data_IF_493854741023
#
_entry.id   IF_493854741023
#
_cell.length_a   1.000
_cell.length_b   1.000
_cell.length_c   1.000
_cell.angle_alpha   90.00
_cell.angle_beta   90.00
_cell.angle_gamma   90.00
#
_symmetry.space_group_name_H-M   'P 1'
#
loop_
_entity.id
_entity.type
_entity.pdbx_description
1 polymer ?
#
# COMPACT_ATOMS: atom_id res chain seq x y z
N UNK A 1 -14.45 -67.97 0.35
CA UNK A 1 -14.74 -66.64 1.26
C UNK A 1 -13.30 -66.01 0.61
N UNK A 2 -13.24 -65.39 -0.26
CA UNK A 2 -11.99 -64.40 -1.05
C UNK A 2 -12.22 -63.09 -0.60
N UNK A 3 -11.16 -62.37 0.44
CA UNK A 3 -11.53 -61.35 0.96
C UNK A 3 -9.66 -60.90 0.48
N UNK A 4 -9.86 -60.10 -0.95
CA UNK A 4 -8.49 -59.41 -1.59
C UNK A 4 -9.12 -58.19 -1.85
N UNK A 5 -7.80 -57.37 -1.73
CA UNK A 5 -7.89 -56.03 -1.69
C UNK A 5 -9.04 -54.74 -2.11
N UNK A 6 -8.76 -53.69 -0.83
CA UNK A 6 -8.67 -52.46 -1.00
C UNK A 6 -8.25 -51.83 0.32
N UNK A 7 -6.93 -51.40 0.18
CA UNK A 7 -5.95 -50.88 0.66
C UNK A 7 -5.39 -49.53 -0.58
N UNK A 8 -6.34 -48.68 -0.79
CA UNK A 8 -5.79 -47.59 -1.48
C UNK A 8 -6.00 -46.29 -0.21
N UNK A 9 -4.89 -45.68 0.54
CA UNK A 9 -4.09 -44.75 0.97
C UNK A 9 -4.21 -43.77 -0.14
N UNK A 10 -5.32 -42.45 -0.59
CA UNK A 10 -5.43 -41.29 -1.29
C UNK A 10 -4.58 -40.67 -0.41
N UNK A 11 -3.06 -40.53 -0.46
CA UNK A 11 -2.12 -39.71 -0.17
C UNK A 11 -2.05 -38.57 -1.21
N UNK A 12 -3.25 -37.61 -1.01
CA UNK A 12 -3.20 -36.54 -1.77
C UNK A 12 -1.76 -35.19 -1.38
N UNK A 13 -0.59 -35.43 -1.97
CA UNK A 13 -0.01 -34.25 -2.14
C UNK A 13 -0.26 -33.12 -2.19
N UNK A 14 -0.58 -32.32 -1.36
CA UNK A 14 -0.77 -30.55 -1.58
C UNK A 14 0.70 -30.07 -2.23
N UNK A 15 0.85 -29.61 -3.43
CA UNK A 15 2.26 -29.04 -3.55
C UNK A 15 1.58 -27.73 -3.64
N UNK A 16 2.02 -27.24 -2.50
CA UNK A 16 2.25 -25.97 -2.21
C UNK A 16 3.33 -25.03 -3.44
N UNK A 17 2.49 -24.57 -4.16
CA UNK A 17 3.26 -23.58 -5.03
C UNK A 17 3.93 -22.30 -4.04
N UNK A 18 4.99 -22.07 -3.70
CA UNK A 18 6.02 -21.49 -3.15
C UNK A 18 5.59 -20.32 -4.53
N UNK A 19 4.95 -19.84 -5.30
CA UNK A 19 5.29 -18.04 -5.94
C UNK A 19 6.37 -17.87 -4.57
N UNK A 20 7.54 -17.65 -4.56
CA UNK A 20 8.32 -16.95 -4.20
C UNK A 20 8.25 -15.70 -4.88
N UNK A 21 7.39 -14.98 -4.80
CA UNK A 21 6.90 -13.48 -5.13
C UNK A 21 8.63 -12.78 -4.91
N UNK A 22 8.71 -12.37 -5.75
CA UNK A 22 10.52 -11.58 -6.23
C UNK A 22 10.35 -10.43 -5.09
N UNK A 23 10.47 -10.28 -3.74
CA UNK A 23 10.70 -9.47 -3.17
C UNK A 23 11.67 -8.74 -3.25
N UNK A 24 12.02 -8.28 -4.29
CA UNK A 24 13.46 -7.23 -4.65
C UNK A 24 12.75 -6.03 -3.74
N UNK A 25 13.50 -6.00 -2.68
CA UNK A 25 13.36 -4.61 -2.11
C UNK A 25 12.95 -3.23 -2.95
N UNK A 26 12.21 -2.78 -2.89
CA UNK A 26 12.12 -1.06 -3.66
C UNK A 26 13.27 -0.50 -3.06
N UNK A 27 14.25 -0.39 -4.31
CA UNK A 27 14.83 1.12 -4.18
C UNK A 27 14.41 2.64 -4.04
N UNK A 28 15.34 3.00 -2.63
CA UNK A 28 15.40 4.74 -2.73
C UNK A 28 14.78 5.42 -3.35
N UNK A 29 15.57 5.04 -4.99
CA UNK A 29 15.17 5.94 -6.05
C UNK A 29 13.64 5.62 -6.92
N UNK A 30 13.26 5.00 -6.18
CA UNK A 30 11.95 4.51 -7.07
C UNK A 30 10.95 5.26 -6.24
N UNK A 31 10.53 5.78 -4.96
CA UNK A 31 9.91 6.40 -4.11
C UNK A 31 10.29 8.07 -4.24
N UNK A 32 11.41 8.53 -4.28
CA UNK A 32 11.99 9.76 -4.20
C UNK A 32 11.38 10.56 -5.34
N UNK A 33 10.83 11.50 -4.76
CA UNK A 33 10.18 12.46 -5.76
C UNK A 33 8.72 13.30 -5.32
N UNK A 34 8.41 13.84 -6.74
CA UNK A 34 6.70 14.61 -6.23
C UNK A 34 5.71 13.35 -7.05
N UNK A 35 4.94 13.35 -5.90
CA UNK A 35 3.78 12.86 -6.03
C UNK A 35 2.40 13.71 -6.13
N UNK A 36 1.31 13.23 -7.20
CA UNK A 36 0.18 14.22 -6.87
C UNK A 36 -1.16 12.82 -6.65
N UNK A 37 -2.09 13.17 -6.12
CA UNK A 37 -2.58 12.72 -5.69
C UNK A 37 -4.25 12.10 -6.99
N UNK A 38 -4.39 11.04 -7.35
CA UNK A 38 -5.22 11.05 -8.64
C UNK A 38 -6.59 10.26 -7.82
N UNK A 39 -6.52 9.56 -7.20
CA UNK A 39 -7.96 8.58 -6.89
C UNK A 39 -7.53 8.31 -4.85
N UNK A 40 -9.07 8.20 -4.76
CA UNK A 40 -9.04 7.58 -3.20
C UNK A 40 -9.87 6.70 -3.17
N UNK A 41 -9.40 5.72 -2.03
CA UNK A 41 -10.21 4.76 -1.80
C UNK A 41 -11.31 4.52 -0.72
N UNK A 42 -12.56 4.88 -0.31
CA UNK A 42 -12.80 4.72 1.01
C UNK A 42 -14.02 3.76 0.68
N UNK A 43 -13.85 2.69 1.35
CA UNK A 43 -15.19 1.57 1.63
C UNK A 43 -15.71 1.74 2.47
N UNK A 44 -17.14 1.22 2.52
CA UNK A 44 -18.32 1.78 3.77
C UNK A 44 -18.69 0.67 4.45
N UNK A 45 -17.38 -0.68 4.25
CA UNK A 45 -17.74 -1.61 5.12
C UNK A 45 -18.64 -2.77 4.73
N UNK A 46 -19.05 -2.67 3.24
CA UNK A 46 -19.72 -3.99 2.67
C UNK A 46 -18.53 -4.43 1.12
N UNK A 47 -17.53 -3.77 1.06
CA UNK A 47 -16.46 -4.29 -0.12
C UNK A 47 -16.89 -3.52 -1.37
N UNK A 48 -17.34 -2.91 -1.16
CA UNK A 48 -18.03 -1.96 -2.69
C UNK A 48 -16.66 -1.23 -3.23
N UNK A 49 -16.05 -0.72 -1.99
CA UNK A 49 -14.80 0.27 -2.23
C UNK A 49 -14.45 0.44 -3.12
N UNK A 50 -13.99 1.26 -4.14
CA UNK A 50 -13.04 1.36 -5.11
C UNK A 50 -12.42 3.04 -5.47
N UNK A 51 -11.39 2.89 -6.18
CA UNK A 51 -10.41 3.96 -6.24
C UNK A 51 -11.48 5.09 -7.00
N UNK A 52 -11.59 6.08 -6.58
CA UNK A 52 -12.75 7.39 -7.15
C UNK A 52 -11.75 8.43 -7.20
N UNK A 53 -12.06 9.23 -8.39
CA UNK A 53 -10.88 10.11 -8.67
C UNK A 53 -10.81 11.24 -7.77
N UNK A 54 -9.85 11.77 -7.52
CA UNK A 54 -9.09 13.01 -6.44
C UNK A 54 -8.29 13.57 -6.67
N UNK A 55 -8.24 14.61 -6.36
CA UNK A 55 -6.89 15.38 -6.59
C UNK A 55 -6.87 16.65 -5.26
N UNK A 56 -5.61 17.35 -5.60
CA UNK A 56 -5.29 18.28 -4.16
C UNK A 56 -4.52 18.14 -3.27
N UNK A 57 -3.95 16.66 -2.98
CA UNK A 57 -3.27 16.33 -2.01
C UNK A 57 -1.69 15.93 -3.29
N UNK A 58 -0.65 16.66 -2.33
CA UNK A 58 0.87 16.04 -3.00
C UNK A 58 1.78 15.40 -1.75
N UNK A 59 2.78 14.47 -2.28
CA UNK A 59 3.67 14.29 -1.50
C UNK A 59 5.15 14.36 -2.23
N UNK A 60 5.80 14.81 -0.88
CA UNK A 60 7.40 14.95 -1.78
C UNK A 60 8.42 14.21 -0.59
N UNK A 61 8.98 13.12 -1.79
CA UNK A 61 9.75 12.28 -0.60
C UNK A 61 11.05 12.41 -0.83
N UNK A 62 11.75 12.83 0.16
CA UNK A 62 13.26 13.51 -0.62
C UNK A 62 14.33 12.23 0.08
N UNK A 63 15.42 12.31 -0.67
CA UNK A 63 16.25 11.35 -0.64
C UNK A 63 17.32 11.33 1.37
N UNK A 64 16.59 11.82 2.19
CA UNK A 64 16.98 11.96 3.27
C UNK A 64 15.60 11.27 4.32
N UNK A 65 15.02 10.39 4.13
CA UNK A 65 13.87 9.99 4.36
C UNK A 65 12.82 10.41 4.93
N UNK A 66 12.34 11.91 4.49
CA UNK A 66 11.80 13.07 4.82
C UNK A 66 10.30 13.05 3.90
N UNK A 67 9.42 12.91 4.05
CA UNK A 67 8.27 13.14 3.48
C UNK A 67 7.38 14.47 3.60
N UNK A 68 7.29 15.15 2.64
CA UNK A 68 6.39 16.82 2.56
C UNK A 68 5.11 16.41 2.15
N UNK A 69 4.33 16.98 3.30
CA UNK A 69 2.97 16.97 2.17
C UNK A 69 2.13 18.41 2.10
N UNK A 70 1.53 18.86 1.26
CA UNK A 70 1.04 20.22 1.20
C UNK A 70 -0.25 20.46 1.76
N UNK A 71 -0.97 19.17 2.63
CA UNK A 71 -1.92 19.38 3.37
C UNK A 71 -1.98 18.11 4.38
N UNK A 72 -2.63 17.92 5.20
CA UNK A 72 -2.31 16.81 6.27
C UNK A 72 -2.34 15.34 5.53
N UNK A 73 -1.45 14.78 5.69
CA UNK A 73 -1.16 12.93 5.83
C UNK A 73 -2.41 12.30 6.20
N UNK A 74 -2.99 12.70 7.16
CA UNK A 74 -4.23 11.72 7.94
C UNK A 74 -5.23 11.51 6.83
N UNK A 75 -5.50 10.77 6.33
CA UNK A 75 -6.56 9.83 5.66
C UNK A 75 -8.05 11.33 6.16
N UNK A 76 -8.83 11.87 5.16
CA UNK A 76 -10.27 12.59 5.61
C UNK A 76 -9.63 13.84 5.98
N UNK A 77 -8.81 14.33 6.59
CA UNK A 77 -8.01 15.96 7.19
C UNK A 77 -7.95 16.29 6.35
N UNK A 78 -8.22 16.94 5.21
CA UNK A 78 -7.96 17.74 3.84
C UNK A 78 -7.98 19.42 4.06
N UNK A 79 -8.36 19.74 5.56
CA UNK A 79 -8.67 21.17 5.73
C UNK A 79 -7.59 21.76 7.08
N UNK A 80 -6.46 20.50 7.28
CA UNK A 80 -5.08 20.83 7.83
C UNK A 80 -4.39 20.95 7.57
N UNK A 81 -3.14 22.15 7.95
CA UNK A 81 -1.88 22.59 7.35
C UNK A 81 -0.94 21.23 6.79
N UNK A 82 -0.09 22.04 6.01
CA UNK A 82 1.06 21.63 5.69
C UNK A 82 1.72 20.56 6.32
N UNK A 83 2.06 19.05 6.30
CA UNK A 83 2.61 18.75 7.28
C UNK A 83 3.78 17.94 6.95
N UNK A 84 4.58 17.13 7.54
CA UNK A 84 6.39 16.54 7.68
C UNK A 84 6.38 15.52 8.46
N UNK A 85 7.13 14.40 7.83
CA UNK A 85 7.80 13.28 8.34
C UNK A 85 8.36 12.77 8.08
N UNK A 86 8.62 11.64 7.97
CA UNK A 86 9.41 10.46 7.50
C UNK A 86 8.77 8.93 7.07
N UNK A 87 9.97 8.94 6.40
CA UNK A 87 9.67 7.05 5.46
C UNK A 87 10.52 6.39 5.83
N UNK A 88 10.46 5.21 5.60
CA UNK A 88 11.21 4.24 5.77
C UNK A 88 11.10 3.63 4.28
N UNK A 89 12.21 2.91 3.64
CA UNK A 89 11.96 2.19 2.34
C UNK A 89 11.95 0.52 2.48
N UNK A 90 13.15 -0.21 3.64
CA UNK A 90 12.99 -1.60 3.95
C UNK A 90 11.05 -2.06 4.54
N UNK A 91 10.62 -0.93 5.63
CA UNK A 91 9.52 -1.44 5.66
C UNK A 91 8.04 -0.71 5.19
N UNK A 92 8.57 0.17 4.50
CA UNK A 92 7.27 0.73 3.21
C UNK A 92 6.47 1.47 4.55
N UNK A 93 6.79 1.77 5.08
CA UNK A 93 6.05 3.13 6.34
C UNK A 93 6.64 4.29 6.21
N UNK A 94 5.49 5.12 6.49
CA UNK A 94 5.26 6.46 6.68
C UNK A 94 4.87 6.94 7.88
N UNK A 95 5.30 7.68 8.77
CA UNK A 95 5.22 8.69 9.81
C UNK A 95 5.08 9.71 9.88
N UNK A 96 3.96 10.74 10.20
CA UNK A 96 3.27 12.38 10.31
C UNK A 96 2.63 12.60 11.22
N UNK A 97 2.80 13.19 11.92
CA UNK A 97 1.65 13.99 13.19
C UNK A 97 0.86 12.86 14.11
N UNK A 98 1.61 11.97 14.39
CA UNK A 98 0.77 10.49 14.59
C UNK A 98 0.22 9.64 13.84
N UNK A 99 0.15 9.91 12.16
CA UNK A 99 -0.28 9.17 11.17
C UNK A 99 0.36 8.44 10.54
N UNK A 100 0.11 7.17 10.62
CA UNK A 100 1.52 6.36 10.32
C UNK A 100 0.80 5.31 8.93
N UNK A 101 1.01 5.30 8.05
CA UNK A 101 0.72 4.56 6.78
C UNK A 101 1.58 3.78 6.13
N UNK A 102 1.04 3.14 5.32
CA UNK A 102 2.26 1.96 4.51
C UNK A 102 2.00 2.16 2.86
N UNK A 103 2.74 2.01 2.23
CA UNK A 103 2.49 2.40 0.87
C UNK A 103 3.23 1.28 0.07
N UNK A 104 2.89 1.09 -1.28
CA UNK A 104 3.35 0.38 -2.25
C UNK A 104 3.61 1.05 -3.50
N UNK A 105 4.42 0.30 -4.49
CA UNK A 105 4.58 1.10 -5.59
C UNK A 105 4.68 0.07 -6.73
N UNK A 106 3.88 0.32 -7.95
CA UNK A 106 4.18 -0.64 -9.27
C UNK A 106 4.39 -0.18 -10.42
N UNK A 107 5.60 1.06 -10.35
CA UNK A 107 5.97 1.33 -11.33
C UNK A 107 5.54 2.89 -12.03
N UNK A 108 4.02 2.47 -12.13
CA UNK A 108 3.08 3.79 -12.37
C UNK A 108 2.91 4.56 -11.24
N UNK A 109 1.88 3.58 -10.00
CA UNK A 109 1.38 4.42 -9.19
C UNK A 109 1.92 4.38 -7.81
N UNK A 110 2.12 4.83 -6.78
CA UNK A 110 1.94 5.14 -5.23
C UNK A 110 0.73 4.96 -4.69
N UNK A 111 0.64 3.93 -3.72
CA UNK A 111 -0.26 3.50 -3.24
C UNK A 111 -0.36 3.54 -1.72
N UNK A 112 -0.97 4.77 -1.00
CA UNK A 112 -0.67 5.02 0.69
C UNK A 112 -1.92 4.55 1.22
N UNK A 113 -1.64 3.44 1.97
CA UNK A 113 -2.78 2.82 3.01
C UNK A 113 -2.86 3.62 4.46
N UNK A 114 -3.44 3.99 4.81
CA UNK A 114 -3.95 4.49 6.20
C UNK A 114 -4.37 3.58 7.01
N UNK A 115 -4.34 3.38 8.44
CA UNK A 115 -5.29 3.17 9.50
C UNK A 115 -6.51 3.77 9.57
N UNK A 116 -6.93 2.46 8.92
CA UNK A 116 -8.77 2.84 8.21
C UNK A 116 -9.69 1.30 9.14
N UNK A 117 -10.93 1.58 9.65
CA UNK A 117 -12.04 0.34 10.32
C UNK A 117 -11.97 -0.41 8.66
N UNK A 118 -12.61 0.10 7.44
CA UNK A 118 -12.69 -0.19 6.56
C UNK A 118 -11.61 0.35 5.63
N UNK A 119 -11.29 -0.70 4.38
CA UNK A 119 -10.32 -0.35 3.26
C UNK A 119 -10.42 1.53 2.86
N UNK A 120 -9.40 1.78 3.29
CA UNK A 120 -9.11 3.58 2.89
C UNK A 120 -7.69 3.13 2.20
N UNK A 121 -7.49 4.40 1.39
CA UNK A 121 -6.04 4.62 0.11
C UNK A 121 -6.12 5.64 -0.42
N UNK A 122 -5.19 6.37 -0.89
CA UNK A 122 -4.73 7.44 -1.70
C UNK A 122 -3.46 6.38 -2.64
N UNK A 123 -4.11 6.99 -4.09
CA UNK A 123 -3.50 6.85 -5.18
C UNK A 123 -2.79 8.00 -5.93
N UNK A 124 -1.29 8.04 -6.06
CA UNK A 124 -0.76 8.88 -6.34
C UNK A 124 0.02 8.75 -7.78
N UNK A 125 0.56 9.67 -8.85
CA UNK A 125 0.99 10.07 -9.90
C UNK A 125 2.67 10.43 -9.53
N UNK A 126 3.33 10.08 -10.38
CA UNK A 126 4.94 10.55 -10.01
C UNK A 126 5.05 11.89 -10.88
N UNK A 127 4.94 13.36 -10.63
CA UNK A 127 5.08 14.49 -10.70
C UNK A 127 6.68 15.19 -11.00
N UNK A 128 7.26 14.89 -12.11
CA UNK A 128 8.50 15.48 -12.49
C UNK A 128 8.72 17.01 -12.18
#
# INVERSE_FOLDING_TARGET
MKKILLLLSFFVTLSACTDCDDDTPMAESEIVGNWELVAILSDPGDGSGTFQPASGKTLQFTDQSVVHCNISFCFGQDTQATSTGTYDVPTTTIDVDNCTGTYSFNERFLEVSHFCIEPCGERYIRVN
#
